data_IF_174628282227
#
_entry.id   IF_174628282227
#
_cell.length_a   1.000
_cell.length_b   1.000
_cell.length_c   1.000
_cell.angle_alpha   90.00
_cell.angle_beta   90.00
_cell.angle_gamma   90.00
#
_symmetry.space_group_name_H-M   'P 1'
#
loop_
_entity.id
_entity.type
_entity.pdbx_description
1 polymer ?
#
# COMPACT_ATOMS: atom_id res chain seq x y z
N UNK A 1 11.62 -8.92 24.51
CA UNK A 1 12.03 -8.55 25.62
C UNK A 1 11.85 -8.70 25.81
N UNK A 2 11.28 -9.13 25.54
CA UNK A 2 11.09 -8.87 26.15
C UNK A 2 10.92 -7.95 26.30
N UNK A 3 10.78 -8.17 26.05
CA UNK A 3 10.26 -7.78 26.46
C UNK A 3 9.92 -7.18 27.17
N UNK A 4 9.95 -7.15 27.04
CA UNK A 4 10.09 -6.90 27.66
C UNK A 4 9.27 -6.66 27.66
N UNK A 5 9.23 -6.72 28.13
CA UNK A 5 9.10 -6.86 28.38
C UNK A 5 8.18 -7.09 28.51
N UNK A 6 8.40 -7.08 27.44
CA UNK A 6 8.37 -7.49 27.59
C UNK A 6 8.41 -7.79 27.04
N UNK A 7 8.42 -7.56 27.15
CA UNK A 7 8.75 -8.21 26.31
C UNK A 7 8.08 -8.91 25.47
N UNK A 8 8.31 -9.09 24.75
CA UNK A 8 7.35 -9.57 24.39
C UNK A 8 6.05 -8.35 23.61
N UNK A 9 5.88 -7.55 24.17
CA UNK A 9 4.74 -6.23 24.27
C UNK A 9 5.04 -6.03 22.84
N UNK A 10 6.36 -5.68 22.14
CA UNK A 10 6.79 -5.61 21.22
C UNK A 10 5.86 -5.61 19.72
N UNK A 11 5.46 -7.00 19.91
CA UNK A 11 4.16 -7.66 19.17
C UNK A 11 3.11 -6.87 18.37
N UNK A 12 2.78 -6.27 19.76
CA UNK A 12 1.28 -5.76 19.69
C UNK A 12 1.19 -4.34 19.59
N UNK A 13 2.52 -3.83 19.28
CA UNK A 13 2.38 -2.06 18.47
C UNK A 13 2.48 -2.28 17.12
N UNK A 14 1.49 -1.24 16.96
CA UNK A 14 1.31 -1.59 15.55
C UNK A 14 2.91 -0.47 15.27
N UNK A 15 3.08 -1.39 13.72
CA UNK A 15 4.00 -0.95 12.92
C UNK A 15 3.67 0.33 11.67
N UNK A 16 4.80 1.31 12.48
CA UNK A 16 4.61 2.59 11.66
C UNK A 16 5.51 3.01 10.97
N UNK A 17 6.40 2.29 10.51
CA UNK A 17 7.31 2.02 9.71
C UNK A 17 7.15 0.60 8.51
N UNK A 18 7.51 1.07 7.13
CA UNK A 18 7.80 -0.08 6.56
C UNK A 18 9.14 -0.88 6.43
N UNK A 19 9.35 -2.20 6.95
CA UNK A 19 10.44 -2.79 6.60
C UNK A 19 10.90 -3.45 5.04
N UNK A 20 9.93 -3.38 4.12
CA UNK A 20 10.49 -3.96 2.84
C UNK A 20 9.63 -3.08 1.47
N UNK A 21 9.58 -2.80 0.60
CA UNK A 21 9.41 -2.11 0.03
C UNK A 21 9.37 -2.97 -1.67
N UNK A 22 8.77 -3.62 -2.49
CA UNK A 22 8.38 -4.07 -3.58
C UNK A 22 7.82 -3.28 -4.80
N UNK A 23 7.92 -3.22 -5.81
CA UNK A 23 7.28 -2.54 -6.76
C UNK A 23 6.06 -3.23 -7.26
N UNK A 24 4.86 -2.51 -7.31
CA UNK A 24 3.46 -3.22 -7.89
C UNK A 24 3.24 -3.40 -9.53
N UNK A 25 2.54 -3.83 -9.77
CA UNK A 25 2.08 -4.16 -10.88
C UNK A 25 0.47 -4.10 -11.20
N UNK A 26 -0.15 -2.80 -11.42
CA UNK A 26 -1.62 -2.88 -11.33
C UNK A 26 -1.95 -4.23 -12.49
N UNK A 27 -3.00 -4.25 -11.29
CA UNK A 27 -4.26 -5.42 -12.40
C UNK A 27 -5.61 -5.20 -11.58
N UNK A 28 -6.19 -5.34 -12.67
CA UNK A 28 -7.40 -5.89 -12.51
C UNK A 28 -8.40 -6.90 -11.62
N UNK A 29 -7.40 -8.36 -11.46
CA UNK A 29 -7.32 -9.29 -10.76
C UNK A 29 -6.74 -9.83 -10.13
N UNK A 30 -5.08 -8.96 -10.30
CA UNK A 30 -4.31 -10.04 -9.43
C UNK A 30 -4.14 -9.26 -8.04
N UNK A 31 -4.11 -9.75 -7.10
CA UNK A 31 -4.03 -8.61 -5.90
C UNK A 31 -1.84 -8.55 -5.54
N UNK A 32 -1.77 -7.49 -5.16
CA UNK A 32 -0.42 -7.15 -4.50
C UNK A 32 0.04 -8.65 -3.60
N UNK A 33 1.57 -9.23 -3.87
CA UNK A 33 1.95 -10.01 -3.15
C UNK A 33 2.34 -9.92 -1.70
N UNK A 34 1.66 -10.90 -1.02
CA UNK A 34 1.81 -11.12 0.57
C UNK A 34 0.79 -9.81 1.16
N UNK A 35 0.08 -9.36 0.28
CA UNK A 35 -1.53 -8.91 1.51
C UNK A 35 -2.66 -9.81 1.51
N UNK A 36 -2.58 -10.96 1.46
CA UNK A 36 -3.42 -11.98 2.26
C UNK A 36 -4.28 -11.61 3.27
N UNK A 37 -3.31 -11.75 4.43
CA UNK A 37 -3.35 -11.52 5.57
C UNK A 37 -3.77 -9.81 5.92
N UNK A 38 -3.06 -9.26 5.51
CA UNK A 38 -2.51 -7.76 5.70
C UNK A 38 -2.59 -6.92 4.70
N UNK A 39 -3.08 -6.00 4.54
CA UNK A 39 -2.75 -5.16 3.03
C UNK A 39 -1.36 -4.17 3.57
N UNK A 40 -1.40 -3.83 2.30
CA UNK A 40 0.66 -2.52 2.36
C UNK A 40 -0.37 -1.39 2.20
N UNK A 41 0.59 -0.36 2.39
CA UNK A 41 0.85 0.83 1.72
C UNK A 41 1.44 1.09 0.82
N UNK A 42 1.21 2.29 0.35
CA UNK A 42 1.39 2.66 -1.25
C UNK A 42 2.72 3.83 -1.27
N UNK A 43 3.69 4.40 -2.18
CA UNK A 43 3.85 5.22 -2.36
C UNK A 43 3.88 5.15 -3.99
N UNK A 44 3.82 6.66 -4.13
CA UNK A 44 3.46 6.89 -5.63
C UNK A 44 4.60 7.77 -6.05
N UNK A 45 5.38 7.22 -7.16
CA UNK A 45 6.60 7.77 -7.82
C UNK A 45 6.38 9.02 -8.72
N UNK A 46 5.70 8.82 -9.85
CA UNK A 46 5.48 9.21 -10.63
C UNK A 46 3.87 9.80 -11.19
N UNK A 47 3.66 11.04 -11.56
CA UNK A 47 2.41 11.12 -12.02
C UNK A 47 2.01 12.07 -13.00
N UNK A 48 3.64 11.88 -14.06
CA UNK A 48 3.36 12.44 -15.65
C UNK A 48 2.25 12.10 -16.46
N UNK A 49 1.89 10.47 -16.20
CA UNK A 49 1.00 10.31 -17.00
C UNK A 49 -0.89 10.28 -16.43
N UNK A 50 -0.71 11.24 -15.01
CA UNK A 50 -2.26 11.37 -14.70
C UNK A 50 -1.82 10.86 -13.03
N UNK A 51 -2.68 11.45 -12.00
CA UNK A 51 -2.77 11.60 -10.50
C UNK A 51 -4.18 10.52 -9.95
N UNK A 52 -4.04 9.74 -10.99
CA UNK A 52 -5.47 8.70 -10.01
C UNK A 52 -4.88 7.51 -9.81
N UNK A 53 -5.15 7.05 -8.37
CA UNK A 53 -4.96 5.19 -8.14
C UNK A 53 -5.85 4.88 -7.40
N UNK A 54 -6.14 3.99 -8.23
CA UNK A 54 -7.50 2.78 -8.10
C UNK A 54 -7.06 2.06 -7.44
N UNK A 55 -7.80 1.44 -5.78
CA UNK A 55 -7.31 0.34 -5.10
C UNK A 55 -8.40 -0.26 -4.63
N UNK A 56 -8.59 -1.38 -4.47
CA UNK A 56 -9.35 -2.09 -3.05
C UNK A 56 -8.55 -2.51 -1.82
N UNK A 57 -9.22 -1.78 -1.25
CA UNK A 57 -8.42 -1.56 0.17
C UNK A 57 -8.39 -3.13 0.76
N UNK A 58 -8.22 -3.25 2.48
CA UNK A 58 -8.05 -4.17 3.20
C UNK A 58 -9.61 -4.53 3.21
N UNK A 59 -10.30 -3.39 3.58
CA UNK A 59 -11.82 -3.85 3.87
C UNK A 59 -12.41 -4.66 2.74
N UNK A 60 -12.53 -4.28 1.68
CA UNK A 60 -12.93 -5.00 0.42
C UNK A 60 -13.42 -3.91 -0.53
N UNK A 61 -13.70 -2.72 0.04
CA UNK A 61 -14.02 -1.20 -0.66
C UNK A 61 -13.01 -1.21 -1.77
N UNK A 62 -13.43 -0.44 -2.88
CA UNK A 62 -12.96 -0.04 -4.10
C UNK A 62 -13.26 1.49 -3.96
N UNK A 63 -12.08 2.16 -3.87
CA UNK A 63 -11.76 3.68 -3.78
C UNK A 63 -10.51 4.19 -4.53
N UNK A 64 -10.81 5.34 -5.45
CA UNK A 64 -10.31 5.94 -6.50
C UNK A 64 -9.58 7.45 -5.49
N UNK A 65 -8.20 7.37 -5.59
CA UNK A 65 -7.29 8.27 -4.93
C UNK A 65 -7.24 9.47 -5.95
N UNK A 66 -8.08 11.06 -6.23
CA UNK A 66 -6.90 11.76 -6.75
C UNK A 66 -6.69 12.78 -6.43
N UNK A 67 -5.58 13.32 -7.50
CA UNK A 67 -4.93 14.25 -7.01
C UNK A 67 -3.61 14.14 -6.29
N UNK A 68 -3.31 12.71 -6.47
CA UNK A 68 -2.08 12.34 -5.94
C UNK A 68 -0.45 12.73 -6.27
N UNK A 69 0.26 13.61 -5.74
CA UNK A 69 1.67 13.95 -5.73
C UNK A 69 2.58 12.62 -5.90
N UNK A 70 3.31 13.39 -7.18
CA UNK A 70 4.42 12.76 -6.95
C UNK A 70 5.42 12.70 -5.46
N UNK A 71 6.08 11.43 -5.41
CA UNK A 71 6.89 11.32 -3.95
C UNK A 71 5.72 11.40 -2.58
N UNK A 72 4.41 10.78 -3.16
CA UNK A 72 3.68 10.68 -1.89
C UNK A 72 3.16 9.33 -1.26
N UNK A 73 3.33 9.59 0.02
CA UNK A 73 3.04 8.69 0.70
C UNK A 73 1.62 8.08 1.14
N UNK A 74 0.96 7.16 0.75
CA UNK A 74 -0.38 6.78 1.16
C UNK A 74 -0.69 5.84 2.48
N UNK A 75 -0.62 6.03 3.42
CA UNK A 75 -1.07 5.55 4.83
C UNK A 75 -2.41 4.74 4.66
N UNK A 76 -2.33 3.96 3.52
CA UNK A 76 -3.55 3.12 4.05
C UNK A 76 -3.42 2.04 3.74
N UNK A 77 -4.17 0.77 3.92
CA UNK A 77 -4.28 -0.68 3.52
C UNK A 77 -4.83 -1.07 2.81
N UNK A 78 -4.11 -1.37 1.68
CA UNK A 78 -4.62 -1.87 0.08
C UNK A 78 -4.16 -3.57 -0.02
N UNK A 79 -5.13 -4.04 -1.32
CA UNK A 79 -4.83 -5.43 -1.47
C UNK A 79 -4.67 -5.78 -2.59
N UNK A 80 -5.24 -4.30 -3.64
CA UNK A 80 -5.06 -4.35 -4.89
C UNK A 80 -4.84 -3.25 -5.38
N UNK A 81 -3.86 -2.41 -6.10
CA UNK A 81 -3.94 -1.76 -7.51
C UNK A 81 -4.51 -1.79 -8.80
N UNK A 82 -5.75 -1.24 -9.23
CA UNK A 82 -6.10 -1.90 -10.40
C UNK A 82 -5.58 -1.43 -11.43
N UNK A 83 -5.63 -1.64 -12.75
CA UNK A 83 -5.03 -1.05 -14.16
C UNK A 83 -5.90 -0.16 -14.66
N UNK A 84 -7.16 -0.36 -14.55
CA UNK A 84 -8.06 0.17 -14.88
C UNK A 84 -8.20 1.62 -14.19
N UNK A 85 -8.51 2.72 -14.40
CA UNK A 85 -8.02 3.62 -13.17
C UNK A 85 -7.25 4.63 -12.33
N UNK A 86 -5.95 3.63 -13.01
CA UNK A 86 -4.84 3.66 -12.18
C UNK A 86 -4.03 4.95 -13.25
N UNK A 87 -3.50 5.85 -13.08
CA UNK A 87 -2.86 6.96 -14.18
C UNK A 87 -1.67 6.87 -13.40
N UNK A 88 -1.15 6.98 -12.26
CA UNK A 88 -0.17 7.24 -11.53
C UNK A 88 0.76 5.80 -11.90
N UNK A 89 1.86 5.78 -11.69
CA UNK A 89 2.80 5.13 -12.38
C UNK A 89 4.37 5.08 -10.76
N UNK A 90 5.54 3.86 -11.07
CA UNK A 90 5.95 4.12 -10.22
C UNK A 90 5.63 4.03 -8.55
N UNK A 91 4.43 2.87 -8.37
CA UNK A 91 4.19 2.66 -7.58
C UNK A 91 4.58 1.71 -6.51
N UNK A 92 5.15 1.96 -5.17
CA UNK A 92 6.09 0.69 -4.44
C UNK A 92 4.67 0.13 -3.29
N UNK A 93 4.86 -1.16 -3.12
CA UNK A 93 3.91 -1.86 -1.71
C UNK A 93 4.77 -1.38 -0.68
N UNK A 94 4.69 -0.77 0.38
CA UNK A 94 5.41 -0.97 1.35
C UNK A 94 4.81 -1.15 2.81
N UNK A 95 5.40 -2.11 3.03
CA UNK A 95 4.95 -3.52 3.97
C UNK A 95 5.69 -3.00 5.38
#
# INVERSE_FOLDING_TARGET
MAIRGLEGNMQAQPRVFAHDAVAVTPSDTVDIPNTSERGCCLYVGDVSGGTDVKVTMESGNVATFKGVTAGSFLPILVTRVHSTGTTAAQILALY
#
